data_IF_543004413277
#
_entry.id   IF_543004413277
#
_cell.length_a   1.000
_cell.length_b   1.000
_cell.length_c   1.000
_cell.angle_alpha   90.00
_cell.angle_beta   90.00
_cell.angle_gamma   90.00
#
_symmetry.space_group_name_H-M   'P 1'
#
loop_
_entity.id
_entity.type
_entity.pdbx_description
1 polymer ?
#
# COMPACT_ATOMS: atom_id res chain seq x y z
N UNK A 1 19.75 6.70 34.81
CA UNK A 1 18.36 6.22 34.49
C UNK A 1 18.82 5.93 32.74
N UNK A 2 18.40 4.38 32.48
CA UNK A 2 18.52 4.26 31.34
C UNK A 2 17.30 4.99 30.45
N UNK A 3 17.61 5.64 29.56
CA UNK A 3 16.14 6.46 28.64
C UNK A 3 15.61 5.05 27.73
N UNK A 4 14.59 4.82 27.70
CA UNK A 4 14.25 3.54 27.38
C UNK A 4 13.74 4.06 25.98
N UNK A 5 14.43 4.03 25.18
CA UNK A 5 13.92 4.41 23.69
C UNK A 5 12.85 4.30 23.63
N UNK A 6 11.67 5.11 22.75
CA UNK A 6 10.25 4.63 22.49
C UNK A 6 10.85 3.66 20.79
N UNK A 7 9.64 2.31 21.14
CA UNK A 7 9.70 1.67 19.74
C UNK A 7 9.24 2.66 18.93
N UNK A 8 9.18 2.88 17.32
CA UNK A 8 9.39 2.83 16.34
C UNK A 8 7.66 3.11 16.34
N UNK A 9 7.21 1.52 16.54
CA UNK A 9 5.62 1.91 16.56
C UNK A 9 5.25 2.40 18.00
N UNK A 10 5.73 2.55 18.79
CA UNK A 10 5.29 3.51 19.85
C UNK A 10 5.03 5.07 19.22
N UNK A 11 6.43 5.33 19.06
CA UNK A 11 6.64 6.81 18.40
C UNK A 11 4.99 7.36 16.88
N UNK A 12 4.99 6.00 16.83
CA UNK A 12 4.11 6.34 15.76
C UNK A 12 2.58 6.37 16.12
N UNK A 13 2.34 5.68 16.71
CA UNK A 13 1.10 5.37 17.30
C UNK A 13 0.50 6.63 18.54
N UNK A 14 1.71 7.01 19.15
CA UNK A 14 1.33 8.25 20.24
C UNK A 14 1.10 9.30 19.15
N UNK A 15 2.17 9.72 18.35
CA UNK A 15 1.79 10.59 17.00
C UNK A 15 0.26 10.51 17.07
N UNK A 16 -0.16 9.75 16.13
CA UNK A 16 -1.61 9.87 15.57
C UNK A 16 -2.25 9.92 17.06
N UNK A 17 -2.82 8.68 18.27
CA UNK A 17 -3.27 9.15 18.83
C UNK A 17 -3.46 10.23 19.67
N UNK A 18 -2.74 11.26 19.66
CA UNK A 18 -2.22 12.12 20.67
C UNK A 18 -1.59 11.29 22.33
N UNK A 19 -1.37 10.46 22.22
CA UNK A 19 -0.22 9.79 23.21
C UNK A 19 1.01 10.60 23.89
N UNK A 20 1.56 9.87 25.03
CA UNK A 20 3.18 10.26 25.48
C UNK A 20 4.15 10.20 24.13
N UNK A 21 4.56 11.51 24.24
CA UNK A 21 5.96 12.20 23.22
C UNK A 21 6.52 11.02 23.80
N UNK A 22 7.39 10.44 22.51
CA UNK A 22 8.67 9.85 22.54
C UNK A 22 9.96 10.93 22.83
N UNK A 23 10.82 9.68 22.41
CA UNK A 23 12.62 10.35 22.32
C UNK A 23 12.55 11.63 21.36
N UNK A 24 11.77 11.45 20.15
CA UNK A 24 11.92 12.14 18.78
C UNK A 24 10.49 12.10 17.94
N UNK A 25 10.35 13.15 17.72
CA UNK A 25 8.87 13.18 15.86
C UNK A 25 9.05 11.61 15.29
N UNK A 26 8.02 10.87 15.32
CA UNK A 26 7.78 10.29 14.06
C UNK A 26 7.51 10.24 12.67
N UNK A 27 8.86 9.78 11.89
CA UNK A 27 8.72 10.09 10.50
C UNK A 27 7.93 8.57 10.11
N UNK A 28 6.71 9.02 9.37
CA UNK A 28 6.32 7.54 8.44
C UNK A 28 5.75 8.09 7.05
N UNK A 29 5.66 7.50 6.29
CA UNK A 29 5.37 7.69 4.65
C UNK A 29 4.17 6.55 4.81
N UNK A 30 2.89 6.98 4.47
CA UNK A 30 1.83 5.97 4.25
C UNK A 30 1.50 6.25 2.77
N UNK A 31 2.58 6.59 2.08
CA UNK A 31 2.55 6.02 0.25
C UNK A 31 3.66 5.57 0.25
N UNK A 32 4.03 5.16 -1.44
CA UNK A 32 4.70 4.58 -1.69
C UNK A 32 6.13 5.64 -1.32
N UNK A 33 6.82 4.45 -0.77
CA UNK A 33 8.77 4.74 -1.00
C UNK A 33 9.39 4.26 -1.71
N UNK A 34 8.93 3.71 -2.83
CA UNK A 34 9.67 2.69 -3.56
C UNK A 34 10.52 3.85 -4.66
N UNK A 35 12.04 3.89 -5.09
CA UNK A 35 12.34 4.32 -5.82
C UNK A 35 13.22 2.84 -6.35
N UNK A 36 13.98 3.13 -7.67
CA UNK A 36 15.00 2.29 -8.64
C UNK A 36 16.13 2.01 -7.88
N UNK A 37 16.47 3.22 -7.09
CA UNK A 37 17.68 2.88 -6.15
C UNK A 37 17.23 1.69 -5.18
N UNK A 38 16.13 1.88 -4.81
CA UNK A 38 15.59 1.06 -3.43
C UNK A 38 15.37 -0.43 -3.66
N UNK A 39 14.78 -0.72 -5.36
CA UNK A 39 14.67 -1.80 -5.87
C UNK A 39 15.99 -2.73 -6.00
N UNK A 40 17.14 -1.51 -6.48
CA UNK A 40 18.18 -2.19 -6.76
C UNK A 40 18.96 -2.78 -5.90
N UNK A 41 18.59 -1.76 -4.54
CA UNK A 41 19.21 -2.37 -3.20
C UNK A 41 18.30 -3.32 -2.59
N UNK A 42 17.23 -3.84 -2.98
CA UNK A 42 16.59 -5.14 -2.23
C UNK A 42 16.50 -6.27 -3.23
N UNK A 43 16.72 -5.68 -4.66
CA UNK A 43 16.92 -6.89 -5.60
C UNK A 43 15.59 -7.31 -6.24
N UNK A 44 14.36 -6.70 -5.48
CA UNK A 44 13.16 -6.77 -5.95
C UNK A 44 12.61 -5.55 -6.72
N UNK A 45 12.15 -6.04 -7.38
CA UNK A 45 11.39 -5.09 -8.60
C UNK A 45 10.06 -4.82 -9.07
N UNK A 46 9.43 -4.20 -9.73
CA UNK A 46 8.28 -3.58 -10.64
C UNK A 46 7.97 -4.52 -11.53
N UNK A 47 7.45 -5.34 -11.86
CA UNK A 47 6.09 -5.11 -11.42
C UNK A 47 5.97 -6.49 -10.52
N UNK A 48 6.85 -7.01 -10.07
CA UNK A 48 6.44 -8.47 -9.28
C UNK A 48 6.30 -8.04 -7.85
N UNK A 49 7.03 -6.50 -7.31
CA UNK A 49 6.16 -6.52 -6.07
C UNK A 49 5.09 -5.57 -5.79
N UNK A 50 4.38 -5.62 -6.67
CA UNK A 50 2.92 -5.62 -6.67
C UNK A 50 2.02 -6.58 -6.86
N UNK A 51 2.44 -7.63 -7.24
CA UNK A 51 1.88 -9.42 -7.43
C UNK A 51 2.31 -10.31 -6.82
N UNK A 52 3.49 -10.35 -5.92
CA UNK A 52 4.04 -10.70 -5.16
C UNK A 52 3.96 -11.48 -3.31
N UNK A 53 3.41 -11.54 -2.82
CA UNK A 53 3.17 -10.80 -1.32
C UNK A 53 4.49 -11.13 -0.43
N UNK A 54 5.25 -11.68 -0.77
CA UNK A 54 6.63 -11.91 0.05
C UNK A 54 7.45 -11.06 -0.44
N UNK A 55 7.87 -10.66 -2.11
CA UNK A 55 8.44 -9.27 -2.47
C UNK A 55 8.04 -8.11 -1.97
N UNK A 56 6.63 -7.68 -2.03
CA UNK A 56 5.45 -6.68 -1.44
C UNK A 56 6.17 -6.66 -0.03
N UNK A 57 6.35 -7.22 0.78
CA UNK A 57 6.71 -7.31 2.66
C UNK A 57 7.98 -6.80 2.67
N UNK A 58 9.23 -7.83 1.79
CA UNK A 58 10.24 -7.40 1.61
C UNK A 58 10.56 -5.89 1.31
N UNK A 59 10.17 -5.37 -0.13
CA UNK A 59 10.72 -4.16 -0.61
C UNK A 59 9.69 -3.49 0.42
N UNK A 60 8.71 -3.23 1.44
CA UNK A 60 8.25 -2.49 1.92
C UNK A 60 8.68 -2.39 3.62
N UNK A 61 9.29 -3.20 3.88
CA UNK A 61 10.27 -3.64 5.09
C UNK A 61 11.80 -2.52 5.02
N UNK A 62 12.17 -2.53 3.54
CA UNK A 62 13.02 -1.21 2.93
C UNK A 62 13.19 -0.23 3.74
N UNK A 63 11.76 0.33 3.64
CA UNK A 63 11.45 1.67 4.42
C UNK A 63 11.86 1.53 5.87
N UNK A 64 11.47 0.61 6.85
CA UNK A 64 12.49 0.76 8.15
C UNK A 64 13.72 0.15 7.96
N UNK A 65 14.08 -0.48 6.97
CA UNK A 65 15.32 -0.98 7.54
C UNK A 65 16.46 -0.76 6.86
N UNK A 66 16.32 0.37 5.86
CA UNK A 66 17.31 1.16 5.21
C UNK A 66 16.91 2.67 5.38
N UNK A 67 15.66 2.81 5.17
CA UNK A 67 15.23 4.18 4.77
C UNK A 67 15.37 4.96 6.75
N UNK A 68 14.89 4.06 7.48
CA UNK A 68 15.04 4.20 9.02
C UNK A 68 13.50 4.65 9.52
N UNK A 69 12.60 4.81 8.39
CA UNK A 69 11.12 4.90 8.67
C UNK A 69 10.29 4.55 10.07
N UNK A 70 9.42 5.13 10.81
CA UNK A 70 8.47 4.59 11.75
C UNK A 70 7.35 3.37 11.74
N UNK A 71 7.62 3.44 10.14
CA UNK A 71 6.11 2.61 9.73
C UNK A 71 6.63 2.16 8.50
N UNK A 72 6.06 0.62 8.35
CA UNK A 72 5.60 0.10 6.99
C UNK A 72 4.51 -0.02 6.38
N UNK A 73 4.83 0.05 5.14
CA UNK A 73 3.40 0.14 4.00
C UNK A 73 3.47 -0.50 3.04
N UNK A 74 2.49 -2.03 2.57
CA UNK A 74 2.71 -2.45 1.54
C UNK A 74 2.31 -2.15 0.39
N UNK A 75 1.69 -1.10 0.09
CA UNK A 75 0.95 -0.90 -1.03
C UNK A 75 1.45 0.22 -2.00
N UNK A 76 2.05 0.01 -3.29
CA UNK A 76 2.89 0.87 -4.21
C UNK A 76 2.54 1.12 -4.92
N UNK A 77 0.87 1.19 -5.86
CA UNK A 77 0.31 1.78 -6.53
C UNK A 77 -1.28 1.86 -5.75
N UNK A 78 -2.43 2.21 -7.15
CA UNK A 78 -3.61 2.90 -7.06
C UNK A 78 -4.73 1.74 -7.40
N UNK A 79 -4.23 0.69 -8.28
CA UNK A 79 -4.58 -0.52 -8.65
C UNK A 79 -5.14 -1.68 -8.77
N UNK A 80 -5.12 -1.73 -7.48
CA UNK A 80 -5.35 -3.27 -6.52
C UNK A 80 -6.81 -3.74 -6.20
N UNK A 81 -7.67 -2.45 -5.81
CA UNK A 81 -8.85 -2.57 -5.51
C UNK A 81 -9.38 -2.21 -7.04
N UNK A 82 -8.75 -1.76 -7.88
CA UNK A 82 -9.52 -1.26 -9.28
C UNK A 82 -9.08 -2.67 -9.89
N UNK A 83 -8.33 -3.66 -10.02
CA UNK A 83 -8.18 -5.15 -10.62
C UNK A 83 -9.34 -5.55 -9.68
N UNK A 84 -9.39 -5.78 -8.77
CA UNK A 84 -10.32 -6.76 -7.83
C UNK A 84 -12.03 -6.63 -8.28
N UNK A 85 -11.93 -5.16 -9.00
CA UNK A 85 -13.33 -4.72 -9.33
C UNK A 85 -13.51 -4.64 -10.67
N UNK A 86 -12.60 -5.30 -11.52
CA UNK A 86 -13.05 -5.68 -12.89
C UNK A 86 -12.09 -5.09 -14.02
N UNK A 87 -11.36 -4.15 -13.67
CA UNK A 87 -10.26 -3.23 -14.64
C UNK A 87 -8.98 -4.08 -14.87
N UNK A 88 -8.28 -3.45 -16.20
CA UNK A 88 -7.44 -4.89 -16.87
C UNK A 88 -6.57 -3.95 -16.60
N UNK A 89 -5.78 -4.65 -15.40
CA UNK A 89 -4.24 -3.51 -15.19
C UNK A 89 -3.07 -3.87 -16.08
N UNK A 90 -2.22 -3.08 -16.54
CA UNK A 90 -0.82 -2.84 -16.86
C UNK A 90 0.00 -2.82 -15.65
N UNK A 91 -0.04 -3.88 -15.45
CA UNK A 91 1.39 -3.27 -14.29
C UNK A 91 2.32 -2.86 -14.35
N UNK A 92 3.10 -2.19 -15.29
CA UNK A 92 3.99 -1.69 -15.02
C UNK A 92 5.25 -2.59 -15.53
N UNK A 93 6.34 -1.63 -15.10
CA UNK A 93 7.86 -1.83 -15.00
C UNK A 93 8.91 -1.26 -14.40
N UNK A 94 9.67 -1.21 -14.05
CA UNK A 94 10.67 -1.01 -12.99
C UNK A 94 10.71 0.44 -12.75
N UNK A 95 10.25 0.98 -13.84
CA UNK A 95 10.54 2.50 -14.20
C UNK A 95 8.88 2.78 -14.54
N UNK A 96 8.07 2.30 -14.92
CA UNK A 96 6.79 2.68 -15.20
C UNK A 96 5.86 1.82 -13.81
N UNK A 97 4.81 3.01 -12.95
CA UNK A 97 3.84 2.30 -12.37
C UNK A 97 2.78 1.72 -13.29
N UNK A 98 1.89 1.11 -12.35
CA UNK A 98 0.59 0.15 -12.72
C UNK A 98 -0.34 1.45 -13.16
N UNK A 99 -0.93 1.37 -14.50
CA UNK A 99 -1.72 1.41 -15.16
C UNK A 99 -3.17 0.97 -15.38
N UNK A 100 -4.35 1.66 -15.08
CA UNK A 100 -6.08 0.99 -15.64
C UNK A 100 -6.43 1.13 -16.93
N UNK A 101 -6.15 -0.37 -17.70
CA UNK A 101 -6.44 0.46 -19.18
C UNK A 101 -8.12 0.24 -19.68
N UNK A 102 -9.30 -0.22 -18.57
CA UNK A 102 -10.20 -0.20 -18.68
C UNK A 102 -11.17 0.09 -17.59
N UNK A 103 -12.32 0.99 -17.99
CA UNK A 103 -12.96 1.10 -17.01
C UNK A 103 -14.45 0.28 -16.86
N UNK A 104 -15.09 -0.40 -16.30
CA UNK A 104 -16.07 -1.48 -16.88
C UNK A 104 -17.55 -0.63 -16.40
N UNK A 105 -17.68 0.11 -15.65
CA UNK A 105 -19.18 1.02 -15.65
C UNK A 105 -18.99 2.03 -16.48
N UNK A 106 -20.38 1.99 -16.92
CA UNK A 106 -20.71 2.97 -18.02
C UNK A 106 -22.11 3.17 -17.46
N UNK A 107 -22.55 2.54 -16.84
CA UNK A 107 -23.90 3.56 -16.04
C UNK A 107 -23.93 2.68 -14.50
N UNK A 108 -24.53 3.62 -13.74
CA UNK A 108 -24.26 3.49 -12.38
C UNK A 108 -25.10 2.22 -12.31
N UNK A 109 -26.16 1.64 -12.74
CA UNK A 109 -27.00 0.28 -12.67
C UNK A 109 -25.69 -0.64 -12.54
N UNK A 110 -24.94 -0.52 -13.09
CA UNK A 110 -23.51 -1.55 -13.73
C UNK A 110 -22.75 -2.16 -12.31
N UNK A 111 -22.89 -0.75 -11.36
CA UNK A 111 -21.88 -0.99 -10.35
C UNK A 111 -22.32 -2.12 -9.32
N UNK A 112 -21.21 -3.01 -9.48
CA UNK A 112 -21.18 -4.47 -8.78
C UNK A 112 -20.33 -4.72 -8.19
N UNK A 113 -20.36 -4.47 -6.31
CA UNK A 113 -19.25 -5.35 -5.79
C UNK A 113 -19.18 -6.92 -5.64
N UNK A 114 -18.05 -7.52 -6.04
CA UNK A 114 -18.05 -8.86 -5.52
C UNK A 114 -18.26 -9.28 -3.95
N UNK A 115 -19.01 -10.20 -3.74
CA UNK A 115 -18.87 -10.52 -2.60
C UNK A 115 -17.68 -11.01 -1.90
N UNK A 116 -17.05 -12.15 -2.92
CA UNK A 116 -15.71 -12.17 -2.49
C UNK A 116 -14.78 -11.51 -3.14
N UNK A 117 -14.31 -10.16 -2.79
CA UNK A 117 -13.86 -8.80 -3.43
C UNK A 117 -12.29 -9.28 -2.79
N UNK A 118 -12.01 -9.58 -1.23
CA UNK A 118 -10.65 -9.93 -0.73
C UNK A 118 -10.47 -10.90 -0.85
N UNK A 119 -11.18 -11.69 -1.72
CA UNK A 119 -10.06 -13.22 -2.30
C UNK A 119 -9.91 -12.39 -3.66
N UNK A 120 -9.86 -11.49 -4.38
CA UNK A 120 -9.21 -11.56 -5.60
C UNK A 120 -7.49 -11.49 -5.78
N UNK A 121 -6.86 -11.50 -6.67
CA UNK A 121 -5.58 -11.93 -6.84
C UNK A 121 -4.95 -10.63 -5.92
N UNK A 122 -4.94 -9.16 -6.43
CA UNK A 122 -4.64 -8.36 -6.28
C UNK A 122 -4.72 -7.93 -4.82
N UNK A 123 -5.98 -7.98 -4.41
CA UNK A 123 -6.16 -8.04 -2.63
C UNK A 123 -5.38 -8.77 -1.70
N UNK A 124 -5.28 -10.05 -2.34
CA UNK A 124 -5.34 -11.08 -1.62
C UNK A 124 -3.15 -11.17 -1.45
N UNK A 125 -2.63 -10.68 -2.69
CA UNK A 125 -1.15 -9.98 -2.50
C UNK A 125 -0.99 -8.83 -1.32
N UNK A 126 -2.03 -7.93 -1.30
CA UNK A 126 -1.61 -6.89 -0.12
C UNK A 126 -2.11 -7.37 1.21
N UNK A 127 -3.30 -8.04 1.55
CA UNK A 127 -3.28 -8.92 2.72
C UNK A 127 -2.53 -9.50 3.28
N UNK A 128 -1.80 -10.29 2.30
CA UNK A 128 -0.76 -11.72 2.82
C UNK A 128 0.34 -10.72 3.03
N UNK A 129 0.66 -9.89 2.50
CA UNK A 129 1.87 -8.68 2.84
C UNK A 129 2.07 -8.13 3.93
N UNK A 130 0.74 -7.76 4.69
CA UNK A 130 0.41 -7.15 5.81
C UNK A 130 0.73 -8.31 6.94
N UNK A 131 -0.25 -9.64 6.83
CA UNK A 131 0.37 -10.49 7.36
C UNK A 131 1.66 -10.60 8.29
N UNK A 132 2.41 -11.09 6.85
CA UNK A 132 4.16 -11.77 6.78
C UNK A 132 4.76 -10.17 7.59
N UNK A 133 4.30 -8.77 7.43
CA UNK A 133 5.16 -7.63 7.75
C UNK A 133 4.33 -7.86 9.59
N UNK A 134 3.27 -7.88 9.60
CA UNK A 134 2.85 -7.37 11.13
C UNK A 134 3.36 -8.89 11.93
N UNK A 135 3.62 -10.00 10.95
CA UNK A 135 4.24 -10.70 11.99
C UNK A 135 5.89 -10.86 12.17
N UNK A 136 6.17 -10.40 11.50
CA UNK A 136 7.89 -10.15 11.42
C UNK A 136 8.44 -8.57 12.17
N UNK A 137 7.50 -7.63 12.28
CA UNK A 137 8.25 -6.53 12.71
C UNK A 137 6.72 -5.67 13.81
N UNK A 138 5.20 -6.51 13.71
CA UNK A 138 4.41 -5.95 14.52
C UNK A 138 4.44 -5.31 15.93
N UNK A 139 5.39 -5.66 16.75
CA UNK A 139 5.99 -5.54 17.78
C UNK A 139 6.69 -4.05 17.76
N UNK A 140 7.48 -3.77 16.90
CA UNK A 140 8.18 -2.82 16.51
C UNK A 140 8.07 -1.53 15.55
N UNK A 141 7.51 -1.72 15.18
CA UNK A 141 7.08 -0.88 13.42
C UNK A 141 5.87 -0.56 13.39
N UNK A 142 5.32 0.81 12.85
CA UNK A 142 3.82 0.77 12.66
C UNK A 142 3.71 0.07 11.25
N UNK A 143 2.29 -1.14 11.70
CA UNK A 143 2.35 -1.14 9.76
C UNK A 143 1.00 -0.48 9.62
N UNK A 144 0.76 -0.10 8.31
CA UNK A 144 0.05 0.59 7.89
C UNK A 144 -0.75 0.21 6.78
N UNK A 145 -1.97 -0.36 7.11
CA UNK A 145 -2.74 -1.15 5.95
C UNK A 145 -3.44 0.12 5.08
N UNK A 146 -3.39 0.06 3.90
CA UNK A 146 -4.20 1.44 3.17
C UNK A 146 -5.20 0.82 1.67
N UNK A 147 -6.37 1.57 1.29
CA UNK A 147 -7.20 1.57 0.85
C UNK A 147 -7.53 2.32 0.02
N UNK A 148 -7.84 2.69 -1.44
CA UNK A 148 -8.21 3.95 -2.28
C UNK A 148 -9.31 4.41 -1.54
N UNK A 149 -9.34 5.66 -1.60
CA UNK A 149 -10.64 6.52 -1.23
C UNK A 149 -11.76 5.83 -2.43
N UNK A 150 -13.34 6.34 -1.97
CA UNK A 150 -13.83 6.12 -3.14
C UNK A 150 -14.18 6.54 -4.52
N UNK A 151 -13.95 8.19 -4.04
CA UNK A 151 -13.60 9.16 -5.46
C UNK A 151 -12.81 8.73 -6.54
N UNK A 152 -10.94 7.69 -5.90
CA UNK A 152 -10.41 7.67 -6.67
C UNK A 152 -10.89 5.88 -7.18
N UNK A 153 -11.48 5.20 -6.76
CA UNK A 153 -12.32 4.27 -7.08
C UNK A 153 -13.31 4.21 -8.22
N UNK A 154 -14.03 5.31 -8.13
CA UNK A 154 -15.25 5.93 -8.52
C UNK A 154 -14.73 5.81 -10.48
N UNK A 155 -13.62 7.24 -10.10
CA UNK A 155 -12.89 7.45 -11.66
C UNK A 155 -12.31 6.36 -11.98
N UNK A 156 -11.58 5.27 -11.54
CA UNK A 156 -10.94 3.96 -12.17
C UNK A 156 -12.16 2.79 -12.97
N UNK A 157 -13.24 3.17 -12.27
CA UNK A 157 -14.36 2.45 -12.40
C UNK A 157 -14.88 2.86 -13.78
N UNK A 158 -14.97 4.02 -13.85
CA UNK A 158 -16.13 4.74 -14.21
C UNK A 158 -15.24 5.66 -16.08
N UNK A 159 -14.00 5.77 -15.70
CA UNK A 159 -13.14 6.38 -16.66
C UNK A 159 -13.36 8.04 -16.01
N UNK A 160 -12.54 8.86 -16.09
CA UNK A 160 -12.28 10.28 -15.34
C UNK A 160 -13.30 10.87 -15.99
N UNK A 161 -13.21 11.08 -17.60
CA UNK A 161 -14.42 11.90 -18.27
C UNK A 161 -15.62 11.92 -17.67
N UNK A 162 -16.06 10.19 -17.46
CA UNK A 162 -17.77 9.69 -17.31
C UNK A 162 -17.77 10.09 -16.01
N UNK A 163 -16.77 9.94 -15.06
CA UNK A 163 -16.76 10.12 -13.67
C UNK A 163 -17.31 11.57 -13.52
N UNK A 164 -16.76 12.45 -13.78
CA UNK A 164 -16.98 14.08 -13.96
C UNK A 164 -18.05 14.51 -14.13
N UNK A 165 -18.37 13.82 -15.05
CA UNK A 165 -19.96 14.46 -16.20
C UNK A 165 -20.82 13.88 -15.60
N UNK A 166 -20.94 12.90 -14.23
CA UNK A 166 -22.25 12.63 -13.80
C UNK A 166 -22.73 13.25 -12.55
#
# INVERSE_FOLDING_TARGET
MEHHLSSPKRRFLSGLFGGRKGDRISVANPTSIVSVELMEKTGIFFPDAHLDPIKMAELAAAGYEILGFDSIMPEFSVQQEAEALGCVVDWGSPSMMPDAKTHPVKEVSQLHIPENLLEKPSIRVVLQALELLRKNYGNQVGIIGKVMGPWTISYHMCGVQEFLLW
#
